data_IF_139197606503
#
_entry.id   IF_139197606503
#
_cell.length_a   1.000
_cell.length_b   1.000
_cell.length_c   1.000
_cell.angle_alpha   90.00
_cell.angle_beta   90.00
_cell.angle_gamma   90.00
#
_symmetry.space_group_name_H-M   'P 1'
#
loop_
_entity.id
_entity.type
_entity.pdbx_description
1 polymer ?
#
# COMPACT_ATOMS: atom_id res chain seq x y z
N UNK A 1 13.08 -12.58 -24.05
CA UNK A 1 11.88 -11.69 -23.65
C UNK A 1 12.13 -10.69 -22.94
N UNK A 2 12.57 -9.10 -23.78
CA UNK A 2 12.75 -7.79 -23.34
C UNK A 2 11.70 -7.04 -22.17
N UNK A 3 12.54 -6.52 -21.33
CA UNK A 3 11.90 -6.55 -19.49
C UNK A 3 10.26 -6.02 -19.94
N UNK A 4 10.52 -4.95 -21.20
CA UNK A 4 9.02 -4.35 -21.51
C UNK A 4 7.88 -5.56 -22.35
N UNK A 5 8.50 -6.53 -22.72
CA UNK A 5 7.34 -7.46 -22.88
C UNK A 5 7.06 -8.40 -22.06
N UNK A 6 7.79 -8.50 -21.10
CA UNK A 6 7.19 -9.04 -19.77
C UNK A 6 5.84 -8.39 -19.10
N UNK A 7 6.54 -6.86 -18.95
CA UNK A 7 5.47 -5.86 -18.53
C UNK A 7 4.18 -5.92 -19.22
N UNK A 8 4.14 -5.45 -20.30
CA UNK A 8 3.02 -6.00 -21.46
C UNK A 8 1.95 -6.78 -21.19
N UNK A 9 2.98 -8.19 -21.18
CA UNK A 9 1.83 -9.17 -20.78
C UNK A 9 1.24 -9.47 -19.66
N UNK A 10 1.81 -8.74 -18.20
CA UNK A 10 2.18 -8.70 -17.19
C UNK A 10 0.33 -7.73 -16.91
N UNK A 11 0.85 -6.43 -17.27
CA UNK A 11 -0.43 -5.52 -17.43
C UNK A 11 -1.63 -6.49 -18.05
N UNK A 12 -1.60 -7.11 -19.47
CA UNK A 12 -2.99 -7.69 -19.90
C UNK A 12 -3.31 -8.63 -19.16
N UNK A 13 -2.56 -9.73 -18.80
CA UNK A 13 -2.85 -10.17 -17.87
C UNK A 13 -3.85 -9.53 -16.27
N UNK A 14 -3.13 -8.77 -15.72
CA UNK A 14 -4.05 -8.03 -14.82
C UNK A 14 -5.36 -7.17 -15.26
N UNK A 15 -5.07 -7.06 -16.42
CA UNK A 15 -6.69 -6.23 -16.76
C UNK A 15 -7.29 -7.31 -17.21
N UNK A 16 -7.23 -8.31 -17.81
CA UNK A 16 -8.17 -9.78 -17.64
C UNK A 16 -8.56 -9.57 -16.48
N UNK A 17 -8.25 -10.20 -15.22
CA UNK A 17 -8.05 -10.19 -14.34
C UNK A 17 -9.12 -9.35 -13.44
N UNK A 18 -8.39 -8.21 -13.65
CA UNK A 18 -9.85 -6.80 -13.07
C UNK A 18 -11.14 -7.12 -13.93
N UNK A 19 -10.63 -6.89 -15.17
CA UNK A 19 -12.27 -6.97 -15.91
C UNK A 19 -13.30 -8.09 -15.54
N UNK A 20 -12.78 -9.59 -15.27
CA UNK A 20 -13.84 -10.85 -14.90
C UNK A 20 -14.21 -10.85 -13.90
N UNK A 21 -13.14 -10.00 -12.54
CA UNK A 21 -14.18 -10.25 -11.43
C UNK A 21 -14.61 -8.43 -10.96
N UNK A 22 -14.51 -7.40 -11.99
CA UNK A 22 -15.69 -6.60 -11.56
C UNK A 22 -16.44 -7.37 -12.17
N UNK A 23 -17.00 -7.25 -13.54
CA UNK A 23 -17.97 -7.93 -14.26
C UNK A 23 -19.12 -9.07 -13.26
N UNK A 24 -18.06 -9.53 -12.53
CA UNK A 24 -19.02 -11.10 -11.44
C UNK A 24 -19.40 -10.16 -10.54
N UNK A 25 -18.66 -9.10 -9.84
CA UNK A 25 -19.46 -7.60 -8.78
C UNK A 25 -20.60 -7.20 -9.76
N UNK A 26 -20.65 -6.61 -10.43
CA UNK A 26 -21.68 -6.11 -11.22
C UNK A 26 -22.79 -6.73 -11.70
N UNK A 27 -22.60 -8.36 -11.42
CA UNK A 27 -23.53 -8.73 -12.15
C UNK A 27 -24.32 -9.78 -11.33
N UNK A 28 -23.93 -9.38 -9.69
CA UNK A 28 -24.41 -10.35 -8.72
C UNK A 28 -23.87 -11.27 -8.26
N UNK A 29 -23.22 -12.18 -9.21
CA UNK A 29 -22.27 -13.54 -9.04
C UNK A 29 -21.61 -13.96 -7.61
N UNK A 30 -21.16 -13.01 -7.26
CA UNK A 30 -20.61 -12.93 -6.21
C UNK A 30 -21.41 -13.47 -5.05
N UNK A 31 -21.71 -14.23 -3.99
CA UNK A 31 -22.21 -14.51 -2.39
C UNK A 31 -21.67 -13.57 -1.48
N UNK A 32 -22.42 -13.17 -0.18
CA UNK A 32 -21.94 -12.20 0.35
C UNK A 32 -20.81 -12.39 0.97
N UNK A 33 -20.13 -13.61 1.37
CA UNK A 33 -19.20 -13.99 1.51
C UNK A 33 -18.08 -13.97 1.55
N UNK A 34 -17.95 -14.21 0.02
CA UNK A 34 -16.88 -14.21 -1.03
C UNK A 34 -16.67 -12.65 -1.43
N UNK A 35 -17.31 -11.67 -1.24
CA UNK A 35 -17.51 -10.10 -1.04
C UNK A 35 -16.00 -9.54 -1.28
N UNK A 36 -15.79 -9.58 -0.14
CA UNK A 36 -14.05 -9.45 0.42
C UNK A 36 -13.55 -9.64 -0.13
N UNK A 37 -13.26 -11.05 -0.40
CA UNK A 37 -12.39 -11.77 -1.33
C UNK A 37 -11.86 -10.95 -2.50
N UNK A 38 -13.33 -11.59 -3.16
CA UNK A 38 -13.28 -11.28 -4.75
C UNK A 38 -12.77 -9.39 -4.66
N UNK A 39 -13.11 -8.39 -4.18
CA UNK A 39 -12.73 -6.75 -4.32
C UNK A 39 -11.42 -6.76 -3.57
N UNK A 40 -10.46 -7.84 -3.09
CA UNK A 40 -8.99 -7.69 -3.08
C UNK A 40 -8.77 -7.83 -4.00
N UNK A 41 -9.58 -8.85 -4.71
CA UNK A 41 -8.72 -9.72 -6.06
C UNK A 41 -8.56 -8.57 -7.24
N UNK A 42 -9.70 -7.35 -7.07
CA UNK A 42 -9.89 -6.46 -7.94
C UNK A 42 -9.06 -5.40 -7.68
N UNK A 43 -8.84 -4.81 -6.63
CA UNK A 43 -7.66 -3.97 -5.90
C UNK A 43 -6.17 -4.64 -6.12
N UNK A 44 -6.01 -5.80 -6.18
CA UNK A 44 -4.26 -6.39 -6.57
C UNK A 44 -4.48 -6.48 -8.30
N UNK A 45 -5.12 -6.77 -8.75
CA UNK A 45 -5.42 -6.20 -10.06
C UNK A 45 -5.36 -5.16 -10.40
N UNK A 46 -5.68 -4.20 -9.87
CA UNK A 46 -5.78 -2.85 -10.24
C UNK A 46 -4.62 -2.09 -10.20
N UNK A 47 -4.01 -2.49 -8.86
CA UNK A 47 -2.62 -2.14 -8.53
C UNK A 47 -1.35 -2.55 -9.37
N UNK A 48 -1.42 -3.58 -9.93
CA UNK A 48 -1.13 -3.79 -10.55
C UNK A 48 -0.70 -3.83 -11.91
N UNK A 49 -1.63 -3.47 -12.53
CA UNK A 49 -2.26 -2.69 -14.06
C UNK A 49 -0.89 -1.27 -13.71
N UNK A 50 -1.64 -0.39 -12.51
CA UNK A 50 -0.98 0.82 -12.49
C UNK A 50 0.87 0.82 -12.34
N UNK A 51 0.95 -0.21 -11.47
CA UNK A 51 2.36 -0.58 -11.36
C UNK A 51 2.75 -0.87 -13.50
N UNK A 52 2.62 -1.58 -13.88
CA UNK A 52 2.80 -1.52 -15.18
C UNK A 52 2.59 -1.04 -16.00
N UNK A 53 1.78 0.19 -16.03
CA UNK A 53 1.74 1.53 -17.07
C UNK A 53 2.49 2.57 -16.83
N UNK A 54 2.94 2.70 -15.20
CA UNK A 54 4.09 3.02 -14.61
C UNK A 54 5.46 2.80 -15.11
N UNK A 55 5.40 1.66 -15.20
CA UNK A 55 7.15 1.38 -15.88
C UNK A 55 7.08 1.14 -17.19
N UNK A 56 6.01 1.72 -17.82
CA UNK A 56 5.55 1.88 -19.35
C UNK A 56 5.80 3.03 -20.12
N UNK A 57 5.67 4.33 -18.81
CA UNK A 57 6.05 5.14 -18.91
C UNK A 57 4.41 5.93 -19.24
N UNK A 58 3.28 5.12 -18.65
CA UNK A 58 1.78 5.91 -18.99
C UNK A 58 1.63 6.56 -18.11
N UNK A 59 1.66 7.67 -17.69
CA UNK A 59 1.57 8.38 -15.92
C UNK A 59 0.28 8.89 -15.62
N UNK A 60 0.00 9.32 -16.67
CA UNK A 60 -2.06 9.61 -16.48
C UNK A 60 -2.93 8.23 -16.20
N UNK A 61 -2.64 7.48 -17.21
CA UNK A 61 -3.05 5.49 -16.82
C UNK A 61 -2.93 5.30 -15.57
N UNK A 62 -1.64 5.15 -15.01
CA UNK A 62 -0.97 4.61 -13.83
C UNK A 62 -1.44 5.36 -12.58
N UNK A 63 -1.52 6.78 -12.19
CA UNK A 63 -2.48 7.33 -11.32
C UNK A 63 -3.70 6.66 -11.36
N UNK A 64 -4.58 6.85 -12.15
CA UNK A 64 -6.03 6.33 -12.79
C UNK A 64 -6.13 4.74 -12.13
N UNK A 65 -5.04 4.23 -11.76
CA UNK A 65 -5.29 2.48 -12.09
C UNK A 65 -4.98 2.46 -10.19
N UNK A 66 -3.99 2.99 -9.86
CA UNK A 66 -3.68 3.44 -8.37
C UNK A 66 -5.20 4.32 -7.47
N UNK A 67 -5.77 5.00 -8.11
CA UNK A 67 -6.74 5.80 -7.40
C UNK A 67 -7.48 4.52 -7.47
N UNK A 68 -8.06 3.58 -8.50
CA UNK A 68 -8.64 2.65 -8.47
C UNK A 68 -8.67 1.49 -7.60
N UNK A 69 -7.44 1.34 -7.18
CA UNK A 69 -6.81 0.26 -6.53
C UNK A 69 -7.26 0.94 -4.98
N UNK A 70 -6.84 2.08 -4.40
CA UNK A 70 -6.98 2.54 -3.28
C UNK A 70 -8.38 2.58 -2.95
N UNK A 71 -9.72 2.93 -4.19
CA UNK A 71 -11.16 2.25 -4.06
C UNK A 71 -11.61 1.47 -3.75
N UNK A 72 -11.14 0.31 -4.14
CA UNK A 72 -11.24 -1.26 -3.95
C UNK A 72 -10.86 -1.73 -2.73
N UNK A 73 -9.72 -1.04 -2.29
CA UNK A 73 -8.88 -0.98 -0.70
C UNK A 73 -10.44 -0.77 0.26
N UNK A 74 -10.68 0.24 -0.23
CA UNK A 74 -11.48 0.99 1.00
C UNK A 74 -13.26 0.19 0.83
N UNK A 75 -13.51 0.06 -0.40
CA UNK A 75 -14.67 -1.08 -0.36
C UNK A 75 -14.20 -2.64 0.76
N UNK A 76 -13.77 -3.11 0.74
CA UNK A 76 -13.20 -4.36 1.33
C UNK A 76 -13.69 -4.44 2.79
N UNK A 77 -13.20 -2.65 3.59
CA UNK A 77 -13.20 -2.44 5.16
C UNK A 77 -14.84 -2.30 4.48
N UNK A 78 -15.50 -1.55 3.82
CA UNK A 78 -17.07 -1.01 3.66
C UNK A 78 -17.82 -2.17 3.75
N UNK A 79 -17.19 -3.40 2.88
CA UNK A 79 -18.32 -4.70 2.90
C UNK A 79 -18.03 -5.51 3.88
N UNK A 80 -16.80 -5.87 4.97
CA UNK A 80 -16.74 -6.00 5.96
C UNK A 80 -17.72 -5.84 7.11
N UNK A 81 -17.92 -4.30 7.05
CA UNK A 81 -19.02 -3.32 8.09
C UNK A 81 -19.85 -3.56 7.71
N UNK A 82 -20.32 -3.54 6.45
CA UNK A 82 -21.75 -3.85 5.97
C UNK A 82 -22.79 -5.27 6.21
N UNK A 83 -21.62 -6.29 6.22
CA UNK A 83 -21.78 -7.71 6.39
C UNK A 83 -21.02 -8.51 7.52
N UNK A 84 -20.59 -7.32 8.59
CA UNK A 84 -20.54 -8.06 9.77
C UNK A 84 -20.93 -9.76 10.13
N UNK A 85 -22.09 -9.50 10.31
CA UNK A 85 -22.43 -10.98 10.96
C UNK A 85 -22.28 -11.94 9.63
N UNK A 86 -22.13 -11.76 8.44
CA UNK A 86 -22.21 -12.73 7.55
C UNK A 86 -21.02 -13.08 7.29
N UNK A 87 -19.89 -12.30 7.20
CA UNK A 87 -18.13 -12.48 6.48
C UNK A 87 -17.46 -13.22 7.89
N UNK A 88 -16.88 -14.21 7.71
CA UNK A 88 -15.79 -14.96 8.08
C UNK A 88 -15.16 -14.09 9.15
N UNK A 89 -15.13 -13.65 10.33
CA UNK A 89 -14.32 -12.75 11.29
C UNK A 89 -12.88 -12.38 10.89
N UNK A 90 -11.89 -13.44 10.17
CA UNK A 90 -10.89 -13.79 9.33
C UNK A 90 -10.70 -12.16 8.57
N UNK A 91 -11.64 -11.37 7.97
CA UNK A 91 -11.68 -10.30 7.10
C UNK A 91 -12.02 -8.57 8.15
N UNK A 92 -12.28 -9.31 9.43
CA UNK A 92 -12.39 -7.90 10.36
C UNK A 92 -10.90 -7.86 10.74
N UNK A 93 -9.95 -8.92 11.37
CA UNK A 93 -9.10 -8.33 12.15
C UNK A 93 -7.64 -8.55 10.88
N UNK A 94 -8.14 -8.51 9.95
CA UNK A 94 -7.41 -7.79 8.59
C UNK A 94 -7.46 -6.61 8.50
N UNK A 95 -8.82 -5.85 8.51
CA UNK A 95 -8.78 -4.82 8.01
C UNK A 95 -7.65 -3.89 7.83
N UNK A 96 -7.04 -3.76 9.15
CA UNK A 96 -5.32 -2.88 9.30
C UNK A 96 -4.37 -3.18 8.36
N UNK A 97 -4.68 -4.62 7.44
CA UNK A 97 -4.06 -4.87 6.15
C UNK A 97 -4.43 -3.82 5.24
N UNK A 98 -5.85 -3.73 5.45
CA UNK A 98 -6.59 -3.01 3.54
C UNK A 98 -6.24 -1.64 3.86
N UNK A 99 -6.43 -0.78 5.19
CA UNK A 99 -6.12 0.18 5.31
C UNK A 99 -4.65 0.72 4.89
N UNK A 100 -4.14 0.31 5.17
CA UNK A 100 -2.57 -0.10 4.40
C UNK A 100 -2.05 0.10 3.08
N UNK A 101 -3.12 -0.99 2.86
CA UNK A 101 -2.89 -1.21 0.93
C UNK A 101 -3.60 -0.15 0.32
N UNK A 102 -4.87 0.24 1.11
CA UNK A 102 -5.77 1.85 0.22
C UNK A 102 -4.58 2.97 0.51
N UNK A 103 -4.32 3.33 2.01
CA UNK A 103 -3.42 4.34 1.83
C UNK A 103 -1.88 4.31 0.76
N UNK A 104 -1.39 3.15 0.60
CA UNK A 104 -0.22 3.25 0.15
C UNK A 104 -0.34 3.88 -1.56
N UNK A 105 -1.72 2.73 -2.18
CA UNK A 105 -2.40 3.04 -3.33
C UNK A 105 -3.15 4.35 -3.66
N UNK A 106 -3.63 5.56 -2.33
CA UNK A 106 -3.81 6.39 -2.77
C UNK A 106 -2.77 7.55 -2.80
N UNK A 107 -1.64 7.41 -2.38
CA UNK A 107 -0.52 8.26 -1.98
C UNK A 107 0.07 7.71 -3.44
N UNK A 108 0.04 6.24 -4.31
CA UNK A 108 0.66 5.97 -5.56
C UNK A 108 -0.08 6.90 -6.37
N UNK A 109 -1.36 7.10 -6.36
CA UNK A 109 -2.50 8.15 -7.16
C UNK A 109 -2.34 9.20 -7.24
N UNK A 110 -1.61 9.96 -6.45
CA UNK A 110 -1.54 11.96 -5.99
C UNK A 110 -2.70 12.34 -6.28
N UNK A 111 -4.32 11.78 -5.69
CA UNK A 111 -5.06 12.53 -5.72
C UNK A 111 -5.78 12.55 -4.52
N UNK A 112 -6.06 13.79 -3.72
CA UNK A 112 -6.32 14.16 -2.36
C UNK A 112 -7.55 13.18 -2.07
N UNK A 113 -8.62 12.93 -3.03
CA UNK A 113 -9.80 12.49 -2.81
C UNK A 113 -9.77 10.88 -2.31
N UNK A 114 -8.58 10.05 -2.72
CA UNK A 114 -8.79 8.85 -2.41
C UNK A 114 -7.38 9.07 -0.85
N UNK A 115 -6.69 9.78 -1.28
CA UNK A 115 -6.16 10.18 0.23
C UNK A 115 -7.14 10.33 1.61
N UNK A 116 -8.18 10.84 1.49
CA UNK A 116 -8.55 11.84 2.20
C UNK A 116 -9.98 10.58 2.57
N UNK A 117 -10.28 9.95 1.71
CA UNK A 117 -11.27 8.30 1.67
C UNK A 117 -10.46 7.39 2.80
N UNK A 118 -9.03 6.97 2.22
CA UNK A 118 -7.94 6.17 2.99
C UNK A 118 -7.65 6.39 4.46
N UNK A 119 -7.94 7.74 4.73
CA UNK A 119 -7.73 8.48 5.92
C UNK A 119 -8.96 8.02 6.78
N UNK A 120 -10.00 8.68 6.38
CA UNK A 120 -11.17 8.20 6.93
C UNK A 120 -11.54 7.48 7.62
N UNK A 121 -11.19 6.12 7.10
CA UNK A 121 -11.55 4.61 7.24
C UNK A 121 -10.55 3.87 7.61
N UNK A 122 -9.34 4.47 7.66
CA UNK A 122 -8.22 4.05 9.00
C UNK A 122 -8.25 4.31 10.15
N UNK A 123 -8.91 5.35 10.68
CA UNK A 123 -9.27 6.34 11.50
C UNK A 123 -10.77 5.54 12.32
N UNK A 124 -11.52 5.00 11.19
CA UNK A 124 -12.94 4.68 11.85
C UNK A 124 -13.23 3.07 12.34
N UNK A 125 -11.54 2.56 12.08
CA UNK A 125 -10.92 0.91 12.63
C UNK A 125 -11.52 0.88 14.07
N UNK A 126 -12.01 -0.07 14.34
CA UNK A 126 -12.18 -0.39 15.62
C UNK A 126 -10.90 -1.19 16.56
N UNK A 127 -10.11 -0.17 16.64
CA UNK A 127 -8.59 0.05 17.42
C UNK A 127 -8.94 -1.18 19.16
N UNK A 128 -9.80 -1.24 19.72
CA UNK A 128 -10.02 -1.86 21.09
C UNK A 128 -10.17 -3.07 20.61
N UNK A 129 -10.89 -3.35 19.90
CA UNK A 129 -11.47 -4.89 19.28
C UNK A 129 -10.25 -5.41 18.81
N UNK A 130 -9.67 -4.99 17.60
CA UNK A 130 -8.27 -5.32 16.94
C UNK A 130 -7.00 -5.93 17.67
N UNK A 131 -7.33 -4.53 18.93
CA UNK A 131 -6.16 -5.25 20.07
C UNK A 131 -6.00 -5.67 21.48
N UNK A 132 -7.90 -6.36 21.55
CA UNK A 132 -8.43 -7.08 22.41
C UNK A 132 -7.94 -8.79 21.78
N UNK A 133 -8.59 -8.78 20.57
CA UNK A 133 -8.53 -9.88 20.46
C UNK A 133 -7.56 -10.36 19.41
N UNK A 134 -6.70 -9.84 18.90
CA UNK A 134 -5.89 -9.63 17.47
C UNK A 134 -4.83 -8.94 17.81
N UNK A 135 -3.97 -9.20 18.85
CA UNK A 135 -2.98 -8.29 19.66
C UNK A 135 -1.74 -8.93 18.51
N UNK A 136 -1.62 -9.76 17.42
CA UNK A 136 -0.31 -10.36 16.80
C UNK A 136 -0.51 -9.14 15.54
N UNK A 137 -1.69 -8.38 15.32
CA UNK A 137 -1.67 -7.08 14.05
C UNK A 137 -1.44 -5.72 14.56
N UNK A 138 -1.05 -6.17 15.87
CA UNK A 138 -0.88 -4.28 16.42
C UNK A 138 0.15 -3.78 15.77
N UNK A 139 1.04 -4.57 15.19
CA UNK A 139 2.08 -3.41 14.56
C UNK A 139 1.71 -2.79 12.89
N UNK A 140 0.40 -3.67 12.23
CA UNK A 140 -0.17 -3.53 11.11
C UNK A 140 -1.14 -2.14 11.41
N UNK A 141 -2.05 -2.42 12.28
CA UNK A 141 -2.73 -1.30 12.86
C UNK A 141 -2.07 0.61 13.44
N UNK A 142 -1.10 -0.12 14.15
CA UNK A 142 -0.17 0.79 14.20
C UNK A 142 0.80 1.85 13.38
N UNK A 143 1.10 1.00 12.30
CA UNK A 143 1.47 1.66 11.03
C UNK A 143 0.63 2.03 10.26
N UNK A 144 -0.63 1.75 10.01
CA UNK A 144 -1.89 2.09 8.77
C UNK A 144 -1.93 3.30 10.13
N UNK A 145 -2.44 3.65 10.92
CA UNK A 145 -2.42 4.94 11.65
C UNK A 145 -1.22 6.03 11.84
N UNK A 146 0.04 5.71 12.07
CA UNK A 146 0.79 6.35 11.86
C UNK A 146 0.91 7.10 10.71
N UNK A 147 1.03 6.44 9.61
CA UNK A 147 0.85 6.82 7.87
C UNK A 147 -0.43 7.91 8.03
N UNK A 148 -1.51 7.04 8.34
CA UNK A 148 -2.69 8.09 8.02
C UNK A 148 -2.61 9.10 8.83
N UNK A 149 -2.45 9.36 10.15
CA UNK A 149 -1.88 10.59 10.90
C UNK A 149 -0.71 11.37 10.04
N UNK A 150 0.44 10.96 10.03
CA UNK A 150 1.49 11.49 8.84
C UNK A 150 0.70 12.45 7.50
N UNK A 151 -0.01 11.47 7.05
CA UNK A 151 -0.72 11.66 5.99
C UNK A 151 -1.45 13.39 6.19
N UNK A 152 -2.20 13.33 7.05
CA UNK A 152 -3.71 14.42 7.57
C UNK A 152 -2.70 15.58 8.23
N UNK A 153 -1.64 15.47 8.34
CA UNK A 153 -1.08 16.29 8.82
C UNK A 153 -0.88 16.44 10.51
N UNK A 154 -1.44 15.75 11.00
CA UNK A 154 -1.40 15.00 12.80
C UNK A 154 -0.19 14.83 12.90
N UNK A 155 0.67 15.51 13.09
CA UNK A 155 1.72 15.03 13.59
C UNK A 155 2.48 14.52 15.06
N UNK A 156 1.34 14.94 15.88
CA UNK A 156 1.25 14.29 17.02
C UNK A 156 0.83 12.77 17.04
N UNK A 157 -0.16 12.72 16.56
CA UNK A 157 -0.64 11.57 16.22
C UNK A 157 0.26 10.27 15.38
N UNK A 158 0.93 10.64 14.56
CA UNK A 158 2.18 10.56 13.87
C UNK A 158 3.15 9.68 14.87
N UNK A 159 3.37 10.44 15.29
CA UNK A 159 4.72 10.15 17.01
C UNK A 159 4.12 9.64 17.37
N UNK A 160 3.10 9.65 18.05
CA UNK A 160 2.85 8.65 19.00
C UNK A 160 2.46 7.25 18.54
N UNK A 161 1.57 6.99 17.23
CA UNK A 161 1.36 5.45 16.74
C UNK A 161 2.66 5.25 16.37
N UNK A 162 3.57 5.97 15.68
CA UNK A 162 4.94 5.63 15.24
C UNK A 162 5.86 4.61 16.33
N UNK A 163 5.98 5.62 17.70
CA UNK A 163 5.95 5.00 18.77
C UNK A 163 5.63 4.05 19.41
N UNK A 164 4.65 3.74 19.00
CA UNK A 164 3.78 2.76 19.75
C UNK A 164 4.26 1.07 19.01
N UNK A 165 4.66 1.34 17.59
CA UNK A 165 4.83 0.13 16.67
C UNK A 165 6.53 0.03 16.77
N UNK A 166 7.55 1.26 17.60
CA UNK A 166 8.84 0.88 17.88
C UNK A 166 8.73 0.16 18.85
N UNK A 167 7.83 0.72 20.09
CA UNK A 167 7.62 -0.59 21.45
C UNK A 167 7.30 -2.25 20.95
N UNK A 168 6.78 -2.45 19.98
CA UNK A 168 6.67 -4.37 19.62
C UNK A 168 7.90 -4.62 19.09
N UNK A 169 8.13 -5.54 19.60
CA UNK A 169 9.19 -6.80 19.33
C UNK A 169 8.72 -7.57 18.25
N UNK A 170 8.96 -7.08 17.28
CA UNK A 170 8.45 -8.21 15.74
C UNK A 170 9.51 -8.35 15.31
N UNK A 171 9.03 -10.04 14.47
CA UNK A 171 9.82 -11.04 13.46
C UNK A 171 10.18 -10.15 12.13
N UNK A 172 9.34 -9.22 12.09
CA UNK A 172 9.14 -9.09 10.39
C UNK A 172 9.94 -7.43 10.44
N UNK A 173 11.15 -7.73 9.33
CA UNK A 173 12.07 -7.02 9.38
C UNK A 173 11.12 -5.38 8.45
N UNK A 174 10.23 -6.32 7.77
CA UNK A 174 9.64 -4.96 7.27
C UNK A 174 9.32 -3.92 7.83
N UNK A 175 8.49 -3.89 9.10
CA UNK A 175 7.95 -3.00 10.10
C UNK A 175 9.18 -1.98 10.78
N UNK A 176 10.27 -2.57 10.85
CA UNK A 176 11.35 -1.61 11.73
C UNK A 176 11.51 -0.87 10.30
N UNK A 177 11.99 -1.20 8.74
CA UNK A 177 11.99 -0.41 7.77
C UNK A 177 11.01 0.54 7.66
N UNK A 178 9.85 0.29 7.60
CA UNK A 178 8.29 1.39 7.75
C UNK A 178 8.77 2.24 8.75
N UNK A 179 8.62 1.92 9.96
CA UNK A 179 9.00 2.93 11.08
C UNK A 179 10.15 3.83 11.36
N UNK A 180 11.01 3.33 10.90
CA UNK A 180 12.28 3.97 10.53
C UNK A 180 12.03 4.84 9.45
N UNK A 181 11.83 4.54 8.25
CA UNK A 181 11.40 5.47 7.01
C UNK A 181 10.22 6.32 7.69
N UNK A 182 8.79 6.11 8.42
CA UNK A 182 8.37 7.38 9.16
C UNK A 182 8.72 8.30 9.96
N UNK A 183 9.75 7.26 10.66
CA UNK A 183 10.06 8.55 11.73
C UNK A 183 11.13 9.54 11.12
N UNK A 184 12.14 9.25 10.35
CA UNK A 184 13.14 10.04 9.43
C UNK A 184 11.83 10.86 8.83
N UNK A 185 10.57 10.92 7.88
CA UNK A 185 9.94 11.63 7.55
C UNK A 185 9.46 12.64 8.38
N UNK A 186 8.97 12.37 9.75
CA UNK A 186 8.31 12.77 10.42
C UNK A 186 9.77 14.07 11.22
N UNK A 187 10.73 13.68 11.48
CA UNK A 187 11.84 14.32 12.42
C UNK A 187 12.54 15.08 10.68
N UNK A 188 12.04 15.17 9.52
CA UNK A 188 12.85 15.69 8.55
C UNK A 188 14.44 15.13 8.60
N UNK A 189 14.78 13.85 9.03
CA UNK A 189 15.95 13.25 9.04
C UNK A 189 15.96 12.19 7.94
N UNK A 190 16.65 12.81 6.81
CA UNK A 190 17.00 11.94 6.05
C UNK A 190 17.83 10.92 5.86
N UNK A 191 18.92 11.04 7.02
CA UNK A 191 20.21 9.35 7.29
C UNK A 191 18.70 8.00 7.72
N UNK A 192 17.70 9.14 8.65
CA UNK A 192 16.90 7.70 9.41
C UNK A 192 15.72 7.57 8.35
N UNK A 193 15.66 8.58 7.38
CA UNK A 193 14.96 7.85 6.39
C UNK A 193 15.49 6.64 5.39
N UNK A 194 16.20 7.60 5.04
CA UNK A 194 17.40 6.50 3.86
C UNK A 194 17.25 5.29 4.69
N UNK A 195 18.20 4.65 5.78
CA UNK A 195 18.04 3.64 6.62
C UNK A 195 16.74 3.06 6.62
N UNK A 196 15.53 4.00 6.66
CA UNK A 196 14.27 2.96 7.01
C UNK A 196 13.96 2.35 5.49
N UNK A 197 14.21 3.14 4.80
CA UNK A 197 13.56 2.52 2.68
C UNK A 197 14.94 1.82 2.74
N UNK A 198 15.97 1.63 3.11
CA UNK A 198 16.89 0.25 2.43
C UNK A 198 17.03 -1.26 2.89
N UNK A 199 15.65 -0.68 4.26
CA UNK A 199 15.57 -2.17 4.93
C UNK A 199 13.90 -2.41 4.45
N UNK A 200 12.98 -1.36 3.71
CA UNK A 200 11.95 -1.73 3.18
C UNK A 200 12.45 -2.59 1.74
N UNK A 201 13.57 -1.94 1.39
CA UNK A 201 13.65 -2.54 -0.21
C UNK A 201 14.66 -4.13 0.08
N UNK A 202 15.73 -4.04 1.04
CA UNK A 202 15.73 -5.60 1.24
C UNK A 202 15.19 -6.36 1.62
N UNK A 203 14.16 -6.23 2.40
CA UNK A 203 13.38 -7.12 2.36
C UNK A 203 12.64 -7.67 1.00
N UNK A 204 12.28 -6.72 0.24
CA UNK A 204 11.37 -6.72 -0.67
C UNK A 204 12.13 -7.38 -1.77
N UNK A 205 13.31 -7.23 -1.93
CA UNK A 205 14.48 -8.35 -2.83
C UNK A 205 14.94 -9.30 -2.22
N UNK A 206 14.95 -9.87 -1.11
CA UNK A 206 14.63 -11.21 -0.04
C UNK A 206 13.37 -12.13 -0.21
N UNK A 207 12.14 -11.53 -0.94
CA UNK A 207 10.93 -12.01 -0.91
C UNK A 207 10.69 -12.31 -2.41
N UNK A 208 11.70 -11.25 -3.65
CA UNK A 208 11.69 -11.54 -5.03
C UNK A 208 12.20 -12.87 -5.99
N UNK A 209 11.45 -13.29 -6.48
CA UNK A 209 12.08 -14.80 -6.92
C UNK A 209 12.90 -14.48 -8.06
N UNK A 210 13.49 -15.16 -8.87
CA UNK A 210 14.32 -14.53 -10.18
C UNK A 210 13.76 -14.13 -11.59
N UNK A 211 12.21 -14.83 -11.44
CA UNK A 211 11.20 -14.61 -12.57
C UNK A 211 9.72 -13.46 -11.68
N UNK A 212 9.60 -12.72 -11.96
CA UNK A 212 8.61 -11.64 -11.19
C UNK A 212 7.08 -12.39 -11.74
N UNK A 213 6.66 -13.04 -11.42
CA UNK A 213 4.90 -13.75 -11.58
C UNK A 213 3.61 -12.61 -10.99
N UNK A 214 4.17 -11.89 -10.86
CA UNK A 214 3.34 -10.69 -10.52
C UNK A 214 4.04 -9.15 -10.18
N UNK A 215 3.33 -8.23 -11.51
CA UNK A 215 3.57 -7.13 -11.38
C UNK A 215 4.68 -6.14 -9.61
N UNK A 216 3.56 -6.51 -8.36
CA UNK A 216 4.62 -5.78 -7.34
C UNK A 216 5.98 -7.01 -7.57
N UNK A 217 6.27 -7.50 -7.62
CA UNK A 217 7.71 -7.90 -7.95
C UNK A 217 8.54 -7.41 -8.60
N UNK A 218 8.11 -6.03 -9.42
CA UNK A 218 8.74 -5.00 -10.27
C UNK A 218 9.08 -3.94 -9.18
N UNK A 219 8.39 -3.42 -8.44
CA UNK A 219 8.64 -2.17 -7.51
C UNK A 219 8.22 -2.81 -6.19
N UNK A 220 8.62 -1.91 -5.20
CA UNK A 220 7.93 -2.11 -3.94
C UNK A 220 6.96 -1.01 -3.53
N UNK A 221 5.85 -1.14 -3.44
CA UNK A 221 4.78 -0.53 -3.59
C UNK A 221 4.97 0.69 -1.77
N UNK A 222 5.33 0.03 -0.44
CA UNK A 222 6.24 0.75 0.19
C UNK A 222 6.66 1.60 0.12
N UNK A 223 7.91 0.99 -0.42
CA UNK A 223 9.22 1.95 -0.83
C UNK A 223 8.62 3.03 -1.74
N UNK A 224 7.93 2.97 -2.52
CA UNK A 224 7.56 3.98 -3.83
C UNK A 224 6.91 4.84 -3.24
N UNK A 225 5.80 4.85 -2.29
CA UNK A 225 5.03 5.10 -1.48
C UNK A 225 5.22 5.84 -0.58
N UNK A 226 6.59 5.50 0.02
CA UNK A 226 7.69 6.57 1.49
C UNK A 226 8.60 7.34 0.35
N UNK A 227 9.05 6.92 -0.77
CA UNK A 227 9.71 7.66 -1.60
C UNK A 227 8.79 9.16 -2.28
N UNK A 228 7.32 9.25 -2.71
CA UNK A 228 6.63 10.02 -3.10
C UNK A 228 5.91 11.21 -2.10
N UNK A 229 6.24 10.72 -0.37
CA UNK A 229 5.95 11.74 0.46
C UNK A 229 7.50 12.47 0.85
N UNK A 230 8.45 12.31 0.19
CA UNK A 230 9.33 13.41 0.45
C UNK A 230 9.53 14.33 -0.32
N UNK A 231 8.45 14.36 -1.73
CA UNK A 231 8.54 15.57 -1.98
C UNK A 231 8.10 16.84 -1.31
N UNK A 232 7.36 16.86 0.01
CA UNK A 232 6.64 17.99 0.45
C UNK A 232 7.85 17.83 1.55
N UNK A 233 8.69 17.80 1.43
CA UNK A 233 9.65 17.51 2.71
C UNK A 233 11.34 17.36 2.89
N UNK A 234 12.50 18.82 3.27
CA UNK A 234 13.44 18.48 2.88
C UNK A 234 14.32 17.16 3.23
N UNK A 235 14.26 16.53 2.22
CA UNK A 235 14.69 15.02 2.54
C UNK A 235 15.12 14.23 1.48
N UNK A 236 16.86 14.30 1.07
CA UNK A 236 17.50 14.04 -0.45
C UNK A 236 17.22 12.76 -0.30
N UNK A 237 16.51 11.44 -1.32
CA UNK A 237 16.34 10.65 -0.73
C UNK A 237 17.31 10.08 -2.12
N UNK A 238 18.46 10.72 -2.50
CA UNK A 238 19.80 10.06 -3.21
C UNK A 238 20.65 9.84 -2.67
N UNK A 239 20.82 9.64 -1.28
CA UNK A 239 21.79 9.01 -0.34
C UNK A 239 21.23 7.49 -0.24
N UNK A 240 20.45 7.13 -0.42
CA UNK A 240 19.87 5.33 -1.28
C UNK A 240 20.25 5.06 -2.22
N UNK A 241 20.74 4.20 -2.07
CA UNK A 241 20.72 2.96 -3.59
C UNK A 241 19.74 2.54 -3.61
N UNK A 242 18.65 3.11 -4.31
CA UNK A 242 17.58 3.00 -4.51
C UNK A 242 17.49 1.97 -5.96
N UNK A 243 16.37 1.05 -5.87
CA UNK A 243 16.15 0.25 -7.43
C UNK A 243 16.16 1.06 -8.18
N UNK A 244 17.00 0.39 -9.32
CA UNK A 244 16.56 0.91 -10.55
C UNK A 244 15.52 0.80 -11.41
N UNK A 245 14.54 -0.05 -10.79
CA UNK A 245 12.98 0.05 -10.82
C UNK A 245 12.27 0.68 -10.16
N UNK A 246 12.99 1.15 -8.91
CA UNK A 246 11.62 2.08 -8.21
C UNK A 246 12.16 3.35 -8.85
N UNK A 247 13.94 3.91 -9.23
CA UNK A 247 13.57 4.90 -9.73
C UNK A 247 13.08 5.45 -11.82
N UNK A 248 13.28 3.91 -12.25
CA UNK A 248 11.93 3.86 -13.90
C UNK A 248 10.63 3.92 -13.23
N UNK A 249 10.27 3.92 -11.87
CA UNK A 249 8.78 3.76 -11.89
C UNK A 249 8.38 5.41 -11.22
N UNK A 250 9.30 5.96 -10.47
CA UNK A 250 8.86 7.10 -10.35
C UNK A 250 9.74 8.36 -10.39
N UNK A 251 10.43 8.01 -11.44
CA UNK A 251 11.31 9.29 -12.35
C UNK A 251 11.35 9.48 -13.51
N UNK A 252 10.44 9.86 -14.61
CA UNK A 252 10.12 10.33 -15.17
C UNK A 252 10.51 11.66 -15.06
N UNK A 253 10.56 12.98 -14.34
CA UNK A 253 10.07 14.46 -14.12
C UNK A 253 10.68 14.66 -12.91
N UNK A 254 11.45 13.96 -12.17
CA UNK A 254 12.35 14.62 -10.72
C UNK A 254 14.10 14.31 -11.39
N UNK A 255 14.08 14.81 -12.94
CA UNK A 255 15.31 15.17 -13.12
C UNK A 255 15.25 16.75 -13.97
#
# INVERSE_FOLDING_TARGET
MSTEETIRNQRESQLEAYEKNHNRMEKGEVVTDALPFVEGRIADSALGVGICESLLGNSDEALSWFGRAANHSVKIIELVDEYEDSIEDSYQWHQPTQCSDALYAAILSQQDAYIDDAISHTYDLDQEWILENHSDFSHVLYHALALAAYIDGNESQAISWNKKLSDIDHEYLKYDGLQLALAGLIEEDSSQFSHGLEKILSNHHDKRGTNPDAPTQFVSVEGSSNLLLTNDVDIDPNDVEIEDSLRDFLLPDLI
#
